data_IF_085055917554
#
_entry.id   IF_085055917554
#
_cell.length_a   1.000
_cell.length_b   1.000
_cell.length_c   1.000
_cell.angle_alpha   90.00
_cell.angle_beta   90.00
_cell.angle_gamma   90.00
#
_symmetry.space_group_name_H-M   'P 1'
#
loop_
_entity.id
_entity.type
_entity.pdbx_description
1 polymer ?
#
# COMPACT_ATOMS: atom_id res chain seq x y z
N UNK A 1 1.24 6.97 -24.99
CA UNK A 1 0.28 6.74 -23.62
C UNK A 1 -0.78 5.92 -23.77
N UNK A 2 -0.63 4.99 -23.91
CA UNK A 2 -1.96 3.67 -23.74
C UNK A 2 -2.35 4.17 -22.66
N UNK A 3 -3.74 4.26 -22.61
CA UNK A 3 -4.91 4.86 -21.83
C UNK A 3 -5.95 3.61 -21.74
N UNK A 4 -5.45 3.12 -20.29
CA UNK A 4 -5.97 1.62 -19.75
C UNK A 4 -7.72 2.21 -19.44
N UNK A 5 -8.51 1.95 -20.47
CA UNK A 5 -9.92 2.07 -19.51
C UNK A 5 -10.04 1.66 -18.48
N UNK A 6 -10.35 2.70 -17.68
CA UNK A 6 -10.46 2.82 -16.00
C UNK A 6 -11.88 1.88 -15.79
N UNK A 7 -12.03 0.29 -15.30
CA UNK A 7 -13.37 -0.04 -14.99
C UNK A 7 -14.15 1.06 -13.73
N UNK A 8 -15.16 0.71 -13.93
CA UNK A 8 -16.09 2.13 -12.95
C UNK A 8 -15.88 1.72 -11.69
N UNK A 9 -14.92 1.10 -10.72
CA UNK A 9 -14.45 1.29 -9.73
C UNK A 9 -13.26 2.04 -9.48
N UNK A 10 -12.46 1.94 -10.75
CA UNK A 10 -11.20 2.54 -11.07
C UNK A 10 -11.87 4.20 -11.07
N UNK A 11 -12.43 4.33 -11.93
CA UNK A 11 -13.10 5.60 -12.32
C UNK A 11 -13.80 6.26 -10.77
N UNK A 12 -14.48 5.46 -9.65
CA UNK A 12 -14.82 6.25 -8.68
C UNK A 12 -13.59 6.51 -7.73
N UNK A 13 -12.88 5.45 -7.50
CA UNK A 13 -11.37 5.58 -6.83
C UNK A 13 -10.84 6.83 -7.43
N UNK A 14 -10.57 7.21 -8.74
CA UNK A 14 -9.75 7.87 -9.17
C UNK A 14 -10.52 9.58 -8.64
N UNK A 15 -12.29 9.68 -9.02
CA UNK A 15 -12.92 10.96 -8.77
C UNK A 15 -12.50 11.41 -7.19
N UNK A 16 -12.36 10.57 -6.58
CA UNK A 16 -12.69 10.63 -5.22
C UNK A 16 -11.15 11.07 -4.42
N UNK A 17 -10.00 10.54 -5.01
CA UNK A 17 -8.71 11.12 -4.64
C UNK A 17 -8.64 12.82 -5.34
N UNK A 18 -9.04 12.48 -6.91
CA UNK A 18 -8.71 13.99 -7.28
C UNK A 18 -9.89 15.12 -6.76
N UNK A 19 -10.92 14.57 -5.97
CA UNK A 19 -11.27 16.03 -5.32
C UNK A 19 -10.99 16.09 -3.81
N UNK A 20 -9.90 14.66 -3.17
CA UNK A 20 -9.66 14.78 -2.40
C UNK A 20 -8.50 15.51 -2.08
N UNK A 21 -7.51 16.03 -3.49
CA UNK A 21 -6.17 15.79 -3.61
C UNK A 21 -5.25 16.94 -2.55
N UNK A 22 -6.31 17.73 -2.11
CA UNK A 22 -5.94 19.45 -1.54
C UNK A 22 -5.81 18.65 0.32
N UNK A 23 -6.30 17.40 0.47
CA UNK A 23 -6.39 16.68 1.95
C UNK A 23 -4.38 16.31 2.07
N UNK A 24 -4.31 15.69 1.33
CA UNK A 24 -2.88 14.89 1.12
C UNK A 24 -1.95 15.58 1.25
N UNK A 25 -0.99 15.42 2.41
CA UNK A 25 0.25 16.13 2.27
C UNK A 25 1.05 15.98 1.50
N UNK A 26 2.48 16.83 0.97
CA UNK A 26 3.17 16.77 -0.68
C UNK A 26 4.12 15.90 0.16
N UNK A 27 4.30 15.58 1.73
CA UNK A 27 5.83 14.96 2.19
C UNK A 27 5.22 14.54 3.73
N UNK A 28 6.05 13.29 3.60
CA UNK A 28 6.16 12.50 5.00
C UNK A 28 7.06 12.81 5.79
N UNK A 29 6.94 12.89 7.13
CA UNK A 29 8.48 13.11 8.36
C UNK A 29 9.30 11.58 7.88
N UNK A 30 10.52 11.78 8.09
CA UNK A 30 11.37 10.32 8.39
C UNK A 30 10.99 9.41 9.43
N UNK A 31 10.17 10.02 10.39
CA UNK A 31 10.15 9.33 11.44
C UNK A 31 8.59 8.67 11.24
N UNK A 32 7.86 9.27 10.31
CA UNK A 32 7.20 8.11 9.60
C UNK A 32 6.79 6.62 10.25
N UNK A 33 5.87 5.92 10.58
CA UNK A 33 5.44 4.75 10.95
C UNK A 33 5.71 3.79 10.10
N UNK A 34 4.85 4.47 8.94
CA UNK A 34 5.03 3.20 7.79
C UNK A 34 5.96 3.32 6.62
N UNK A 35 6.92 4.43 6.43
CA UNK A 35 7.69 4.95 5.95
C UNK A 35 9.28 3.78 6.65
N UNK A 36 9.23 4.53 7.70
CA UNK A 36 10.33 3.15 8.47
C UNK A 36 10.11 1.69 8.55
N UNK A 37 8.69 1.39 8.53
CA UNK A 37 8.15 0.09 8.26
C UNK A 37 9.02 -0.33 7.59
N UNK A 38 8.90 0.40 5.93
CA UNK A 38 9.06 -0.03 4.75
C UNK A 38 10.43 -0.31 4.36
N UNK A 39 11.18 0.95 4.88
CA UNK A 39 12.44 -0.06 4.83
C UNK A 39 13.14 -0.37 5.21
N UNK A 40 12.80 -0.97 6.71
CA UNK A 40 13.38 -2.26 7.14
C UNK A 40 12.49 -3.55 6.47
N UNK A 41 11.69 -3.52 5.89
CA UNK A 41 11.09 -4.48 5.19
C UNK A 41 12.20 -4.98 3.90
N UNK A 42 12.82 -3.40 3.67
CA UNK A 42 13.57 -3.40 1.94
C UNK A 42 15.13 -3.96 2.39
N UNK A 43 15.27 -3.50 3.18
CA UNK A 43 16.92 -3.55 3.50
C UNK A 43 17.51 -2.35 2.97
N UNK A 44 18.65 -2.51 2.31
CA UNK A 44 19.25 -1.60 1.34
C UNK A 44 18.98 -0.79 0.32
N UNK A 45 18.73 0.15 -0.43
CA UNK A 45 18.28 0.60 -1.37
C UNK A 45 18.90 1.17 -2.78
N UNK A 46 20.24 0.92 -2.08
CA UNK A 46 21.60 1.59 -3.01
C UNK A 46 21.29 0.59 -4.49
N UNK A 47 20.89 1.83 -5.96
CA UNK A 47 20.76 0.78 -7.16
C UNK A 47 19.54 0.26 -6.99
N UNK A 48 19.18 -0.12 -6.41
CA UNK A 48 17.37 -0.79 -6.65
C UNK A 48 16.52 -0.13 -7.14
N UNK A 49 15.95 -0.75 -8.00
CA UNK A 49 14.87 -0.04 -8.37
C UNK A 49 13.58 -0.50 -8.28
N UNK A 50 13.04 0.19 -7.74
CA UNK A 50 11.61 0.22 -6.76
C UNK A 50 10.25 1.04 -7.63
N UNK A 51 9.29 0.16 -7.28
CA UNK A 51 7.76 0.67 -7.92
C UNK A 51 7.45 1.12 -6.54
N UNK A 52 6.80 2.14 -6.80
CA UNK A 52 6.17 2.80 -5.71
C UNK A 52 5.00 2.79 -6.28
N UNK A 53 4.34 1.59 -5.77
CA UNK A 53 2.64 1.68 -6.10
C UNK A 53 1.41 2.37 -5.81
N UNK A 54 0.42 3.39 -6.30
CA UNK A 54 -0.42 4.02 -5.81
C UNK A 54 0.67 5.50 -5.18
N UNK A 55 1.31 5.98 -6.21
CA UNK A 55 2.93 6.73 -5.03
C UNK A 55 1.76 8.37 -4.94
N UNK A 56 0.92 8.74 -5.52
CA UNK A 56 0.16 9.91 -5.12
C UNK A 56 0.98 10.87 -5.76
N UNK A 57 1.46 11.94 -4.45
CA UNK A 57 2.47 12.88 -4.66
C UNK A 57 3.53 12.68 -4.61
N UNK A 58 3.98 11.51 -4.45
CA UNK A 58 5.39 10.75 -4.67
C UNK A 58 6.15 11.01 -3.26
N UNK A 59 5.14 11.33 -2.04
CA UNK A 59 5.69 11.43 -0.73
C UNK A 59 6.79 10.36 0.11
N UNK A 60 6.07 8.88 -0.24
CA UNK A 60 7.24 8.19 0.19
C UNK A 60 8.01 7.83 -1.23
N UNK A 61 8.03 7.70 -2.50
CA UNK A 61 9.01 7.89 -3.16
C UNK A 61 10.32 8.86 -3.11
N UNK A 62 10.14 9.77 -2.73
CA UNK A 62 11.31 11.33 -2.26
C UNK A 62 12.25 10.10 -1.33
N UNK A 63 11.67 9.92 -0.27
CA UNK A 63 12.62 8.89 0.51
C UNK A 63 13.21 7.65 0.80
N UNK A 64 12.34 6.89 -0.78
CA UNK A 64 12.87 5.99 -1.55
C UNK A 64 14.33 6.39 -2.03
N UNK A 65 13.94 7.34 -2.32
CA UNK A 65 15.41 8.02 -3.79
C UNK A 65 16.34 8.43 -2.64
N UNK A 66 16.21 8.75 -1.79
CA UNK A 66 17.11 9.70 -0.52
C UNK A 66 17.97 8.27 0.14
N UNK A 67 17.21 7.58 0.03
CA UNK A 67 18.27 5.85 0.60
C UNK A 67 18.58 5.51 -0.82
N UNK A 68 18.79 5.53 -1.70
CA UNK A 68 19.48 5.25 -3.00
C UNK A 68 18.40 4.69 -4.04
N UNK A 69 17.61 4.03 -3.91
CA UNK A 69 16.75 3.93 -4.80
C UNK A 69 16.28 4.72 -6.28
N UNK A 70 16.53 3.65 -7.39
CA UNK A 70 15.44 4.08 -8.84
C UNK A 70 14.40 3.71 -8.33
N UNK A 71 13.82 5.12 -8.39
CA UNK A 71 11.83 4.82 -8.37
C UNK A 71 10.68 5.61 -9.07
N UNK A 72 10.29 4.21 -9.50
CA UNK A 72 9.10 4.71 -10.52
C UNK A 72 8.28 5.08 -9.99
N UNK A 73 6.81 5.89 -10.04
CA UNK A 73 5.61 5.76 -9.31
C UNK A 73 4.76 5.36 -10.19
N UNK A 74 3.40 4.76 -9.24
CA UNK A 74 2.25 4.90 -10.45
C UNK A 74 1.12 4.93 -9.61
N UNK A 75 0.22 5.90 -10.24
CA UNK A 75 -1.00 6.05 -9.82
C UNK A 75 -2.38 5.96 -10.86
N UNK A 76 -3.22 5.81 -10.36
CA UNK A 76 -4.53 6.32 -10.86
C UNK A 76 -5.37 7.46 -11.23
N UNK A 77 -4.61 8.46 -10.42
CA UNK A 77 -4.98 10.03 -10.28
C UNK A 77 -3.58 10.48 -10.98
N UNK A 78 -3.87 10.91 -12.31
CA UNK A 78 -3.60 12.43 -12.75
C UNK A 78 -3.19 13.47 -11.92
N UNK A 79 -4.20 13.58 -11.37
CA UNK A 79 -4.13 14.97 -10.75
C UNK A 79 -3.21 14.96 -9.35
N UNK A 80 -2.73 13.70 -9.26
CA UNK A 80 -2.07 13.21 -7.86
C UNK A 80 -0.39 13.06 -8.71
N UNK A 81 -0.20 12.37 -9.62
CA UNK A 81 0.64 12.35 -10.35
C UNK A 81 1.31 13.78 -11.13
N UNK A 82 0.66 14.53 -11.49
CA UNK A 82 0.99 15.69 -11.89
C UNK A 82 1.80 16.99 -10.48
N UNK A 83 1.71 16.01 -9.09
CA UNK A 83 2.01 16.84 -8.37
C UNK A 83 3.57 16.26 -7.60
N UNK A 84 3.53 15.06 -8.26
CA UNK A 84 4.80 13.81 -8.26
C UNK A 84 6.25 14.64 -8.82
N UNK A 85 6.42 16.02 -8.41
CA UNK A 85 7.51 16.54 -9.19
C UNK A 85 8.52 15.56 -9.00
N UNK A 86 9.88 15.68 -10.31
CA UNK A 86 11.32 14.84 -10.34
C UNK A 86 10.94 13.15 -10.11
N UNK A 87 9.85 12.76 -10.12
CA UNK A 87 9.46 11.22 -10.35
C UNK A 87 9.46 10.62 -11.86
N UNK A 88 10.28 9.81 -12.37
CA UNK A 88 9.58 8.38 -13.38
C UNK A 88 8.20 8.18 -12.78
N UNK A 89 7.54 8.18 -13.53
CA UNK A 89 5.79 8.15 -13.51
C UNK A 89 5.00 7.65 -14.91
N UNK A 90 4.17 6.95 -14.41
CA UNK A 90 2.76 6.21 -15.40
C UNK A 90 1.45 6.22 -14.31
N UNK A 91 1.14 6.43 -15.39
CA UNK A 91 -0.68 6.38 -14.95
C UNK A 91 -1.07 5.30 -15.65
N UNK A 92 -1.13 4.19 -14.27
CA UNK A 92 -2.04 3.27 -14.11
C UNK A 92 -2.81 2.41 -13.58
N UNK A 93 -3.16 1.32 -13.25
CA UNK A 93 -4.21 0.67 -12.54
C UNK A 93 -3.10 -0.67 -11.87
N UNK A 94 -3.12 -0.48 -10.59
CA UNK A 94 -2.11 -1.55 -10.04
C UNK A 94 -2.62 -2.84 -10.26
N UNK A 95 -3.75 -3.53 -11.05
CA UNK A 95 -4.50 -4.49 -12.18
C UNK A 95 -3.91 -4.98 -13.24
N UNK A 96 -3.17 -3.91 -13.92
CA UNK A 96 -2.69 -3.73 -14.95
C UNK A 96 -1.41 -2.58 -15.17
N UNK A 97 -0.13 -3.28 -14.46
CA UNK A 97 1.16 -2.63 -14.53
C UNK A 97 1.42 -1.90 -16.05
N UNK A 98 2.25 -1.00 -16.91
CA UNK A 98 2.91 -0.35 -17.45
C UNK A 98 3.88 -1.05 -17.91
N UNK A 99 4.28 -2.04 -17.45
CA UNK A 99 6.21 -2.74 -17.06
C UNK A 99 6.00 -4.45 -17.18
N UNK A 100 7.82 -4.57 -18.16
CA UNK A 100 7.78 -5.90 -18.59
C UNK A 100 7.78 -6.72 -16.76
N UNK A 101 7.90 -7.97 -17.33
CA UNK A 101 8.01 -8.94 -16.45
C UNK A 101 9.46 -8.74 -15.64
N UNK A 102 9.96 -8.58 -14.40
CA UNK A 102 10.88 -8.82 -13.42
C UNK A 102 11.48 -7.27 -13.91
N UNK A 103 10.94 -6.61 -14.13
CA UNK A 103 11.56 -5.04 -13.94
C UNK A 103 11.76 -4.78 -12.66
N UNK A 104 11.64 -4.81 -11.12
CA UNK A 104 11.83 -4.42 -10.22
C UNK A 104 11.95 -5.00 -9.18
N UNK A 105 13.07 -4.53 -8.09
CA UNK A 105 13.90 -5.57 -7.32
C UNK A 105 12.80 -5.03 -5.99
N UNK A 106 12.30 -3.59 -5.78
CA UNK A 106 11.23 -4.07 -4.72
C UNK A 106 9.42 -3.04 -5.57
N UNK A 107 8.75 -3.59 -5.11
CA UNK A 107 7.44 -3.13 -4.77
C UNK A 107 7.01 -2.71 -3.78
N UNK A 108 6.58 -1.16 -3.54
CA UNK A 108 5.53 -1.00 -2.51
C UNK A 108 4.57 -0.40 -2.76
N UNK A 109 4.08 -0.37 -1.57
CA UNK A 109 2.19 -0.17 -2.10
C UNK A 109 1.80 0.35 -0.43
N UNK A 110 1.72 1.63 -0.06
CA UNK A 110 1.57 2.26 1.34
C UNK A 110 -0.01 2.66 1.16
N UNK A 111 -0.78 1.92 1.95
CA UNK A 111 -2.21 2.64 2.24
C UNK A 111 -3.07 2.44 0.52
N UNK A 112 -3.01 1.62 -0.54
CA UNK A 112 -3.42 1.56 -1.31
C UNK A 112 -4.27 0.15 -1.67
N UNK A 113 -4.11 -0.97 -0.93
CA UNK A 113 -4.59 -1.87 -1.17
C UNK A 113 -6.15 -2.00 -0.95
N UNK A 114 -6.00 -1.46 0.15
CA UNK A 114 -7.49 -1.02 0.59
C UNK A 114 -8.62 -0.31 -0.54
N UNK A 115 -7.76 0.15 -1.34
CA UNK A 115 -9.41 0.80 -2.74
C UNK A 115 -9.04 0.31 -3.76
N UNK A 116 -8.48 -1.41 -3.97
CA UNK A 116 -8.58 -2.08 -4.43
C UNK A 116 -9.81 -3.09 -4.71
N UNK A 117 -10.81 -3.50 -5.79
CA UNK A 117 -11.54 -4.66 -5.28
C UNK A 117 -10.75 -5.68 -6.22
N UNK A 118 -9.86 -5.78 -6.71
CA UNK A 118 -9.60 -6.86 -7.09
C UNK A 118 -8.20 -7.17 -6.90
N UNK A 119 -8.11 -7.59 -5.50
CA UNK A 119 -6.99 -7.59 -4.72
C UNK A 119 -5.62 -8.50 -5.57
N UNK A 120 -6.18 -9.99 -6.08
CA UNK A 120 -5.51 -11.16 -6.40
C UNK A 120 -4.95 -10.61 -7.84
N UNK A 121 -5.93 -9.97 -8.84
CA UNK A 121 -5.06 -9.40 -9.76
C UNK A 121 -4.35 -8.09 -9.46
N UNK A 122 -4.10 -7.48 -8.58
CA UNK A 122 -2.91 -6.25 -8.65
C UNK A 122 -1.87 -6.91 -7.87
N UNK A 123 -2.12 -8.31 -7.01
CA UNK A 123 -0.83 -9.43 -6.36
C UNK A 123 -0.40 -10.23 -7.44
N UNK A 124 -0.97 -10.34 -8.54
CA UNK A 124 -0.50 -10.95 -9.55
C UNK A 124 0.47 -10.23 -10.48
N UNK A 125 0.11 -8.81 -10.52
CA UNK A 125 0.35 -7.66 -11.64
C UNK A 125 1.96 -7.48 -10.41
N UNK A 126 1.90 -7.03 -9.37
CA UNK A 126 3.08 -6.98 -8.25
C UNK A 126 3.99 -7.99 -8.44
N UNK A 127 3.44 -9.37 -8.37
CA UNK A 127 4.55 -10.26 -8.41
C UNK A 127 5.49 -10.46 -10.15
N UNK A 128 4.14 -10.13 -10.57
CA UNK A 128 4.96 -9.67 -12.50
C UNK A 128 5.80 -9.06 -12.78
N UNK A 129 5.92 -8.07 -12.25
CA UNK A 129 6.92 -7.00 -12.35
C UNK A 129 8.10 -7.15 -11.33
N UNK A 130 7.50 -7.92 -10.26
CA UNK A 130 9.19 -7.86 -9.59
C UNK A 130 10.05 -9.42 -10.09
N UNK A 131 11.40 -9.23 -10.12
CA UNK A 131 12.26 -10.17 -11.05
C UNK A 131 12.28 -11.30 -9.54
N UNK A 132 12.96 -12.70 -9.83
CA UNK A 132 13.02 -13.41 -9.10
C UNK A 132 13.52 -12.85 -7.86
N UNK A 133 13.47 -13.19 -6.39
CA UNK A 133 14.15 -12.78 -4.98
C UNK A 133 13.83 -10.92 -4.94
N UNK A 134 13.08 -10.70 -5.65
CA UNK A 134 12.47 -9.17 -5.23
C UNK A 134 11.52 -9.05 -4.42
N UNK A 135 11.32 -7.94 -3.57
CA UNK A 135 10.79 -7.72 -2.39
C UNK A 135 9.18 -6.86 -2.67
N UNK A 136 8.30 -7.86 -2.50
CA UNK A 136 6.89 -7.20 -2.34
C UNK A 136 6.86 -6.45 -0.60
N UNK A 137 6.40 -5.06 -0.50
CA UNK A 137 5.80 -4.91 0.83
C UNK A 137 4.81 -3.45 0.65
N UNK A 138 3.72 -4.35 1.44
CA UNK A 138 2.00 -3.64 1.32
C UNK A 138 2.25 -2.61 2.97
N UNK A 139 1.65 -2.02 2.99
CA UNK A 139 1.33 -1.08 4.09
C UNK A 139 -0.08 -0.56 3.77
N UNK A 140 -1.07 -1.18 5.15
CA UNK A 140 -2.32 -1.21 4.77
C UNK A 140 -3.18 -1.19 6.16
N UNK A 141 -4.10 -0.56 6.29
CA UNK A 141 -5.06 -0.91 7.97
C UNK A 141 -5.21 -2.48 7.99
N UNK A 142 -5.36 -2.55 9.36
CA UNK A 142 -5.21 -3.61 9.83
C UNK A 142 -7.10 -3.84 10.36
N UNK A 143 -7.61 -4.50 9.98
CA UNK A 143 -9.19 -4.90 10.64
C UNK A 143 -9.64 -5.03 11.59
N UNK A 144 -8.29 -5.69 12.73
CA UNK A 144 -8.59 -5.90 14.13
C UNK A 144 -8.11 -4.95 14.85
N UNK A 145 -7.89 -3.86 14.45
CA UNK A 145 -6.94 -2.82 15.25
C UNK A 145 -8.08 -2.40 15.72
N UNK A 146 -7.66 -1.86 16.94
CA UNK A 146 -7.98 -1.42 18.35
C UNK A 146 -8.41 0.61 17.94
N UNK A 147 -9.25 0.94 18.24
CA UNK A 147 -9.22 2.75 18.15
C UNK A 147 -8.25 3.39 19.10
N UNK A 148 -6.99 4.50 18.12
CA UNK A 148 -6.24 4.97 19.25
C UNK A 148 -6.39 5.79 20.37
N UNK A 149 -8.23 6.51 20.60
CA UNK A 149 -8.30 7.02 21.21
C UNK A 149 -8.75 6.66 22.64
N UNK A 150 -9.82 5.78 22.23
CA UNK A 150 -10.88 4.81 22.58
C UNK A 150 -10.28 3.12 22.82
N UNK A 151 -9.02 2.64 23.44
CA UNK A 151 -8.49 1.50 23.07
C UNK A 151 -8.87 0.52 23.50
N UNK A 152 -10.55 0.17 23.61
CA UNK A 152 -11.60 -0.68 23.96
C UNK A 152 -12.45 -0.99 23.50
N UNK A 153 -12.63 0.08 22.29
CA UNK A 153 -13.21 -0.05 20.36
C UNK A 153 -12.62 -0.70 19.77
N UNK A 154 -13.50 -1.71 18.98
CA UNK A 154 -12.94 -2.16 17.81
C UNK A 154 -12.43 -1.18 16.61
N UNK A 155 -11.61 -0.75 15.81
CA UNK A 155 -11.40 0.07 14.73
C UNK A 155 -12.30 0.56 13.96
N UNK A 156 -13.05 -1.08 13.44
CA UNK A 156 -13.98 -0.88 12.32
C UNK A 156 -15.69 -0.63 13.61
N UNK A 157 -15.69 -0.74 14.10
CA UNK A 157 -16.64 0.43 14.89
C UNK A 157 -17.15 1.79 14.60
N UNK A 158 -15.69 1.92 14.99
CA UNK A 158 -15.21 3.65 15.07
C UNK A 158 -15.42 4.09 13.50
N UNK A 159 -14.82 2.93 12.72
CA UNK A 159 -15.27 3.74 11.26
C UNK A 159 -16.12 3.23 10.93
N UNK A 160 -17.01 1.97 10.68
CA UNK A 160 -18.34 2.03 10.55
C UNK A 160 -19.43 3.57 11.18
N UNK A 161 -19.41 3.92 11.93
CA UNK A 161 -19.88 5.46 12.59
C UNK A 161 -19.61 6.38 11.89
N UNK A 162 -18.23 6.72 11.65
CA UNK A 162 -17.68 8.23 11.16
C UNK A 162 -17.70 8.14 9.19
N UNK A 163 -18.14 6.76 8.61
CA UNK A 163 -18.68 6.52 7.37
C UNK A 163 -20.02 7.00 7.47
N UNK A 164 -21.05 6.73 8.59
CA UNK A 164 -22.48 7.26 8.33
C UNK A 164 -22.66 8.97 8.81
N UNK A 165 -21.66 9.29 9.74
CA UNK A 165 -21.33 11.15 9.46
C UNK A 165 -20.72 11.61 8.42
N UNK A 166 -20.63 11.13 6.95
CA UNK A 166 -20.10 11.68 6.28
C UNK A 166 -18.38 12.04 6.56
N UNK A 167 -17.33 11.73 7.91
CA UNK A 167 -16.13 11.76 7.77
C UNK A 167 -15.61 10.84 7.73
N UNK A 168 -15.66 9.79 6.81
CA UNK A 168 -14.68 8.97 6.20
C UNK A 168 -14.62 9.61 4.55
N UNK A 169 -13.56 8.99 4.06
CA UNK A 169 -13.18 9.73 2.22
C UNK A 169 -14.80 8.55 1.25
N UNK A 170 -15.02 7.40 2.02
CA UNK A 170 -16.36 6.80 1.13
C UNK A 170 -17.30 6.73 2.38
N UNK A 171 -18.67 7.38 1.85
CA UNK A 171 -19.45 7.68 2.79
C UNK A 171 -20.36 5.75 2.64
N UNK A 172 -20.89 5.96 3.81
CA UNK A 172 -21.84 4.46 3.59
C UNK A 172 -22.80 4.57 2.58
N UNK A 173 -22.98 3.23 2.00
CA UNK A 173 -23.86 2.31 0.86
C UNK A 173 -23.58 3.06 -0.23
N UNK A 174 -22.30 3.79 -0.43
CA UNK A 174 -21.24 4.05 -1.67
C UNK A 174 -20.96 2.88 -2.70
N UNK A 175 -20.94 2.98 -4.23
CA UNK A 175 -20.36 1.82 -4.83
C UNK A 175 -18.94 1.59 -4.45
N UNK A 176 -17.88 2.09 -3.69
CA UNK A 176 -16.79 1.81 -3.59
C UNK A 176 -16.48 2.13 -1.59
N UNK A 177 -15.68 1.04 -1.20
CA UNK A 177 -15.90 1.17 -0.04
C UNK A 177 -14.39 0.51 0.19
N UNK A 178 -13.62 1.06 1.70
CA UNK A 178 -12.49 1.41 2.00
C UNK A 178 -11.85 0.28 2.60
N UNK A 179 -11.57 -1.38 2.28
CA UNK A 179 -11.19 -2.06 2.87
C UNK A 179 -9.88 -2.23 3.96
N UNK A 180 -10.37 -2.87 5.21
CA UNK A 180 -9.53 -3.18 6.16
C UNK A 180 -8.99 -4.68 6.17
N UNK A 181 -7.66 -5.05 6.06
CA UNK A 181 -7.56 -6.36 6.33
C UNK A 181 -7.29 -7.16 7.41
N UNK A 182 -7.82 -8.24 7.04
CA UNK A 182 -7.70 -9.54 9.04
C UNK A 182 -5.89 -9.88 8.48
N UNK A 183 -4.99 -9.57 9.40
CA UNK A 183 -3.75 -9.83 8.71
C UNK A 183 -3.54 -11.17 8.16
N UNK A 184 -3.76 -12.15 8.71
CA UNK A 184 -3.67 -13.31 8.15
C UNK A 184 -4.53 -13.90 6.94
N UNK A 185 -5.42 -13.36 7.01
CA UNK A 185 -5.92 -13.44 5.70
C UNK A 185 -5.49 -12.91 4.26
N UNK A 186 -4.88 -11.96 4.33
CA UNK A 186 -4.19 -11.42 3.34
C UNK A 186 -2.78 -12.25 3.57
N UNK A 187 -1.91 -12.42 4.23
CA UNK A 187 -0.61 -13.23 4.61
C UNK A 187 -1.07 -14.56 3.96
N UNK A 188 -2.01 -14.82 4.08
CA UNK A 188 -2.88 -16.64 3.19
C UNK A 188 -2.55 -16.26 1.51
N UNK A 189 -3.01 -15.18 1.57
CA UNK A 189 -3.06 -14.85 0.10
C UNK A 189 -2.12 -14.82 -0.44
N UNK A 190 -1.11 -13.75 0.13
CA UNK A 190 0.78 -13.99 -0.51
C UNK A 190 1.34 -15.15 -0.38
N UNK A 191 0.84 -16.14 0.69
CA UNK A 191 1.99 -17.35 0.81
C UNK A 191 1.56 -18.27 -0.07
N UNK A 192 0.59 -17.80 -1.32
CA UNK A 192 0.17 -18.71 -2.71
C UNK A 192 1.17 -18.60 -3.52
N UNK A 193 1.70 -17.22 -4.08
CA UNK A 193 2.31 -17.30 -4.97
C UNK A 193 3.97 -16.13 -4.39
N UNK A 194 4.00 -16.17 -3.16
CA UNK A 194 5.08 -15.59 -2.43
C UNK A 194 5.62 -16.44 -1.38
N UNK A 195 6.88 -16.52 -1.31
CA UNK A 195 7.75 -16.78 0.04
C UNK A 195 7.54 -15.95 0.92
N UNK A 196 9.05 -16.51 2.18
CA UNK A 196 8.82 -15.31 2.97
C UNK A 196 8.02 -14.09 3.73
N UNK A 197 7.08 -14.98 3.58
CA UNK A 197 5.71 -13.99 4.25
C UNK A 197 5.82 -13.72 5.79
N UNK A 198 6.07 -12.10 6.09
CA UNK A 198 5.91 -12.15 7.31
C UNK A 198 4.82 -10.49 7.21
N UNK A 199 4.85 -10.56 8.91
CA UNK A 199 3.90 -9.56 8.81
C UNK A 199 3.72 -9.01 10.16
N UNK A 200 4.48 -7.25 10.33
CA UNK A 200 4.64 -6.54 11.26
C UNK A 200 3.76 -5.57 11.11
N UNK A 201 3.62 -5.05 12.66
CA UNK A 201 2.56 -3.79 12.96
C UNK A 201 3.33 -2.94 13.60
N UNK A 202 3.40 -1.63 12.51
CA UNK A 202 3.86 -0.36 12.67
C UNK A 202 3.10 0.15 13.98
N UNK A 203 4.03 0.98 14.80
CA UNK A 203 3.03 1.86 15.67
C UNK A 203 2.96 3.18 15.34
N UNK A 204 2.14 3.81 15.59
CA UNK A 204 1.96 5.39 15.26
C UNK A 204 2.40 6.31 16.92
N UNK A 205 2.66 6.95 16.12
CA UNK A 205 3.35 8.08 17.58
C UNK A 205 2.12 7.88 18.61
N UNK A 206 0.50 8.52 18.27
CA UNK A 206 -0.83 8.14 18.90
C UNK A 206 -0.30 7.02 19.72
N UNK A 207 -0.26 6.21 19.18
CA UNK A 207 -0.84 4.47 19.55
C UNK A 207 0.61 4.53 20.96
N UNK A 208 1.67 4.79 20.47
CA UNK A 208 2.85 4.54 21.36
C UNK A 208 3.15 4.93 22.94
N UNK A 209 1.59 5.81 23.24
CA UNK A 209 1.13 6.54 24.86
C UNK A 209 0.25 5.64 25.29
N UNK A 210 -0.14 4.02 24.66
CA UNK A 210 -1.02 3.57 25.28
C UNK A 210 -0.11 1.90 25.65
N UNK A 211 -0.79 1.43 26.38
CA UNK A 211 0.20 0.19 26.81
C UNK A 211 -0.16 -0.79 26.16
N UNK A 212 -1.85 -1.15 25.93
CA UNK A 212 -2.41 -2.10 24.81
C UNK A 212 -1.53 -1.82 23.59
N UNK A 213 -1.45 -1.33 22.90
CA UNK A 213 -0.65 -0.60 21.54
C UNK A 213 0.68 -1.80 21.78
N UNK A 214 1.32 -1.34 22.94
CA UNK A 214 2.88 -1.78 22.78
C UNK A 214 2.74 -3.13 23.14
N UNK A 215 1.87 -3.62 24.09
CA UNK A 215 2.04 -5.13 24.72
C UNK A 215 1.47 -6.19 23.34
N UNK A 216 0.24 -5.63 22.34
CA UNK A 216 -0.44 -6.38 21.36
C UNK A 216 -0.39 -5.91 20.34
N UNK A 217 0.78 -5.88 19.58
CA UNK A 217 1.13 -5.62 18.50
C UNK A 217 -0.11 -5.72 17.49
N UNK A 218 -0.91 -6.66 17.49
CA UNK A 218 -1.84 -6.56 16.27
C UNK A 218 -3.00 -6.01 16.89
N UNK A 219 -3.46 -5.00 17.64
CA UNK A 219 -4.04 -3.98 18.04
C UNK A 219 -4.19 -2.92 17.37
N UNK A 220 -2.51 -2.77 16.70
CA UNK A 220 -2.03 -1.57 16.02
C UNK A 220 -2.80 -1.32 14.56
N UNK A 221 -3.73 -0.22 14.43
CA UNK A 221 -4.39 0.42 12.85
C UNK A 221 -3.38 0.03 11.34
N UNK A 222 -2.01 -0.26 12.10
CA UNK A 222 -1.32 -0.62 10.57
C UNK A 222 -1.06 -1.86 10.86
N UNK A 223 -0.62 -2.29 9.44
CA UNK A 223 0.18 -4.06 9.19
C UNK A 223 0.45 -3.63 7.91
N UNK A 224 1.72 -3.95 7.79
CA UNK A 224 2.83 -4.53 6.92
C UNK A 224 3.40 -5.62 6.57
N UNK A 225 2.52 -5.84 5.31
CA UNK A 225 2.37 -7.26 4.82
C UNK A 225 4.15 -7.40 3.81
N UNK A 226 4.92 -8.12 4.08
CA UNK A 226 6.32 -8.23 3.12
C UNK A 226 6.27 -9.63 3.11
N UNK A 227 6.99 -9.84 1.62
CA UNK A 227 6.85 -11.32 0.58
C UNK A 227 8.00 -11.08 0.04
N UNK A 228 8.59 -12.56 -0.59
CA UNK A 228 9.30 -12.38 -1.46
C UNK A 228 9.02 -12.90 -2.90
N UNK A 229 9.17 -13.10 -3.74
CA UNK A 229 9.30 -13.50 -5.04
C UNK A 229 10.43 -14.90 -4.97
N UNK A 230 9.87 -16.16 -5.47
CA UNK A 230 10.72 -17.40 -5.46
C UNK A 230 11.71 -17.05 -6.23
N UNK A 231 12.90 -17.54 -5.74
CA UNK A 231 14.37 -17.42 -6.80
C UNK A 231 13.82 -18.80 -7.80
N UNK A 232 13.40 -19.44 -7.21
CA UNK A 232 13.50 -21.34 -8.33
C UNK A 232 12.06 -20.84 -9.56
N UNK A 233 11.29 -19.44 -9.14
CA UNK A 233 10.17 -19.48 -10.46
C UNK A 233 10.27 -19.79 -12.21
N UNK A 234 11.56 -20.28 -12.30
CA UNK A 234 12.05 -21.01 -13.60
C UNK A 234 11.73 -22.32 -13.71
N UNK A 235 11.29 -23.16 -12.41
CA UNK A 235 10.95 -24.80 -12.80
C UNK A 235 9.81 -24.71 -12.56
N UNK A 236 8.63 -25.04 -13.36
CA UNK A 236 7.33 -25.51 -13.80
C UNK A 236 7.12 -26.94 -12.93
N UNK A 237 5.98 -26.32 -11.83
CA UNK A 237 5.06 -27.64 -11.41
C UNK A 237 4.41 -27.67 -12.92
N UNK A 238 5.09 -29.07 -13.85
CA UNK A 238 4.19 -29.96 -14.09
C UNK A 238 3.18 -30.56 -13.49
#
# INVERSE_FOLDING_TARGET
MIAVRAGPHDAEVTARFDAAQGRFKASVPADDARLRAVLAALGPLGGRRVLDLGCGKGRFAAHLRAAGADVVGVDLSAAMLGKAVGLDRALASAKRLPFAAGTFDAVVAVEVFEHIDAIDAALAEARRVLRPGGTLAIVDKNALALDARRPWLPGLAVKWVDERRGLWMYPAGGPVRERWFVPGSLARRLRRDFDHVRVDFPIRPEERRRLVFRAVPAARLLALWSARVPIDAGRGRA
#
